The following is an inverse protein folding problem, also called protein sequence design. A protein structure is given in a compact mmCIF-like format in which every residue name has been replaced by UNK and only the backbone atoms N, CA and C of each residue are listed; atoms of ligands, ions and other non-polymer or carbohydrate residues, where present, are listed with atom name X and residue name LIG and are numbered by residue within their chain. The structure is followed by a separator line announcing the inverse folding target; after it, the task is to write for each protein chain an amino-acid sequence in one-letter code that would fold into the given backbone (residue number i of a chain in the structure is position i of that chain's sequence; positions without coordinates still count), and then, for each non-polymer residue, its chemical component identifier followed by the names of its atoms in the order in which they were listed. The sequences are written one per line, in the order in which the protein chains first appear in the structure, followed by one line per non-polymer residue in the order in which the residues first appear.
data_IF_337565782130
#
_entry.id   IF_337565782130
#
_cell.length_a   1.000
_cell.length_b   1.000
_cell.length_c   1.000
_cell.angle_alpha   90.00
_cell.angle_beta   90.00
_cell.angle_gamma   90.00
#
_symmetry.space_group_name_H-M   'P 1'
#
loop_
_entity.id
_entity.type
_entity.pdbx_description
1 polymer ?
#
# COMPACT_ATOMS: atom_id res chain seq x y z
N UNK A 1 7.95 13.02 -10.96
CA UNK A 1 8.29 13.07 -9.76
C UNK A 1 9.08 12.33 -8.57
N UNK A 2 9.00 13.04 -7.85
CA UNK A 2 10.31 12.75 -7.15
C UNK A 2 10.75 11.27 -6.92
N UNK A 3 11.51 10.50 -7.26
CA UNK A 3 11.74 9.06 -6.39
C UNK A 3 11.01 8.18 -7.26
N UNK A 4 10.53 8.49 -8.70
CA UNK A 4 9.71 7.69 -9.48
C UNK A 4 10.40 7.76 -11.04
N UNK A 5 10.90 6.37 -11.68
CA UNK A 5 11.27 6.60 -12.75
C UNK A 5 10.75 7.09 -13.94
N UNK A 6 10.90 7.30 -15.01
CA UNK A 6 10.01 7.72 -16.24
C UNK A 6 9.88 6.83 -17.13
N UNK A 7 8.64 6.95 -17.69
CA UNK A 7 8.19 5.93 -18.27
C UNK A 7 7.28 6.44 -19.98
N UNK A 8 7.51 6.04 -20.56
CA UNK A 8 7.80 6.04 -21.74
C UNK A 8 6.00 6.60 -22.21
N UNK A 9 4.91 5.46 -21.96
CA UNK A 9 3.41 5.90 -22.31
C UNK A 9 3.30 6.93 -21.28
N UNK A 10 3.41 7.23 -20.15
CA UNK A 10 2.88 8.43 -19.41
C UNK A 10 3.53 9.59 -19.85
N UNK A 11 4.90 9.26 -20.22
CA UNK A 11 5.30 10.62 -21.01
C UNK A 11 4.68 11.24 -21.68
N UNK A 12 4.18 10.20 -22.54
CA UNK A 12 3.84 10.82 -23.91
C UNK A 12 2.66 11.48 -24.14
N UNK A 13 1.59 10.59 -23.05
CA UNK A 13 -0.31 11.31 -22.48
C UNK A 13 0.50 12.53 -22.00
N UNK A 14 1.20 12.51 -21.19
CA UNK A 14 1.48 14.10 -20.81
C UNK A 14 1.99 15.10 -21.67
N UNK A 15 2.28 14.59 -22.89
CA UNK A 15 2.33 15.61 -23.70
C UNK A 15 1.61 15.76 -24.53
N UNK A 16 0.79 14.89 -25.55
CA UNK A 16 -0.82 15.06 -25.94
C UNK A 16 -2.20 14.98 -25.06
N UNK A 17 -1.83 14.61 -23.90
CA UNK A 17 -2.80 15.43 -23.46
C UNK A 17 -3.22 17.06 -23.05
N UNK A 18 -1.79 17.66 -22.67
CA UNK A 18 -1.22 19.10 -22.70
C UNK A 18 -1.82 19.39 -21.10
N UNK A 19 -1.65 18.00 -20.28
CA UNK A 19 -1.85 17.73 -18.65
C UNK A 19 -1.35 16.52 -18.39
N UNK A 20 -0.85 16.89 -16.45
CA UNK A 20 -0.13 16.12 -15.98
C UNK A 20 -1.05 14.58 -15.76
N UNK A 21 -0.43 13.46 -16.16
CA UNK A 21 -1.20 12.19 -16.34
C UNK A 21 -0.60 11.58 -15.09
N UNK A 22 -0.86 11.37 -14.00
CA UNK A 22 0.02 10.37 -13.22
C UNK A 22 -0.14 8.66 -13.13
N UNK A 23 1.28 8.60 -13.30
CA UNK A 23 1.72 7.02 -12.68
C UNK A 23 0.40 6.46 -11.72
N UNK A 24 0.25 5.11 -11.82
CA UNK A 24 -0.73 4.61 -11.21
C UNK A 24 0.02 4.60 -9.75
N UNK A 25 1.07 4.25 -9.23
CA UNK A 25 1.65 4.74 -7.92
C UNK A 25 1.89 6.13 -7.21
N UNK A 26 1.91 7.12 -8.19
CA UNK A 26 1.77 8.43 -7.79
C UNK A 26 0.25 8.86 -7.25
N UNK A 27 -0.49 8.26 -8.51
CA UNK A 27 -1.82 8.41 -8.55
C UNK A 27 -2.69 7.69 -6.91
N UNK A 28 -1.90 6.79 -6.24
CA UNK A 28 -2.47 6.15 -5.14
C UNK A 28 -1.99 7.27 -4.32
N UNK A 29 -0.88 7.29 -4.22
CA UNK A 29 0.22 8.48 -3.20
C UNK A 29 -0.52 9.54 -2.87
N UNK A 30 -1.10 10.11 -4.14
CA UNK A 30 -1.94 11.90 -4.39
C UNK A 30 -3.19 11.32 -3.36
N UNK A 31 -4.12 10.01 -3.79
CA UNK A 31 -5.43 10.02 -3.15
C UNK A 31 -5.52 10.26 -1.81
N UNK A 32 -4.40 9.27 -1.11
CA UNK A 32 -4.06 9.07 0.55
C UNK A 32 -3.79 10.79 0.78
N UNK A 33 -3.03 11.51 0.16
CA UNK A 33 -2.58 12.65 0.71
C UNK A 33 -4.11 13.62 1.02
N UNK A 34 -4.78 13.68 -0.53
CA UNK A 34 -6.12 14.03 -0.35
C UNK A 34 -7.35 13.92 -0.02
N UNK A 35 -7.47 12.61 0.76
CA UNK A 35 -8.08 12.32 1.44
C UNK A 35 -9.34 11.52 0.80
N UNK A 36 -9.39 11.10 -0.62
CA UNK A 36 -10.11 10.54 -1.99
C UNK A 36 -9.69 8.62 -1.40
N UNK A 37 -8.59 8.53 -1.24
CA UNK A 37 -8.42 6.92 -0.97
C UNK A 37 -9.62 6.44 -0.22
N UNK A 38 -9.71 7.34 1.05
CA UNK A 38 -10.54 6.84 1.98
C UNK A 38 -12.01 6.77 1.95
N UNK A 39 -12.59 7.17 0.80
CA UNK A 39 -14.07 7.51 -0.43
C UNK A 39 -14.05 6.19 -1.55
N UNK A 40 -12.88 5.13 -1.51
CA UNK A 40 -12.84 4.53 -2.37
C UNK A 40 -13.73 3.36 -2.40
N UNK A 41 -15.07 3.35 -2.62
CA UNK A 41 -15.89 2.46 -3.30
C UNK A 41 -15.81 1.29 -3.07
N UNK A 42 -14.56 0.28 -3.44
CA UNK A 42 -14.22 -1.08 -3.58
C UNK A 42 -13.85 -1.39 -1.91
N UNK A 43 -13.12 -0.32 -1.38
CA UNK A 43 -11.85 -0.50 -0.20
C UNK A 43 -12.64 -0.15 0.65
N UNK A 44 -14.06 0.44 0.93
CA UNK A 44 -14.81 0.82 1.63
C UNK A 44 -15.99 -0.70 1.47
N UNK A 45 -16.67 -1.10 -0.13
CA UNK A 45 -17.36 -2.68 0.21
C UNK A 45 -16.64 -3.56 1.04
N UNK A 46 -15.09 -3.99 0.72
CA UNK A 46 -14.30 -4.77 1.84
C UNK A 46 -14.34 -4.73 3.08
N UNK A 47 -14.03 -3.49 3.43
CA UNK A 47 -13.59 -3.28 5.26
C UNK A 47 -15.04 -3.38 5.82
N UNK A 48 -16.20 -2.70 5.38
CA UNK A 48 -17.90 -3.06 5.65
C UNK A 48 -17.94 -4.49 5.52
N UNK A 49 -17.84 -5.22 4.72
CA UNK A 49 -18.49 -6.87 4.93
C UNK A 49 -17.43 -7.46 5.58
N UNK A 50 -15.92 -7.40 6.21
CA UNK A 50 -15.10 -7.36 7.15
C UNK A 50 -16.04 -7.13 8.69
N UNK A 51 -16.34 -5.80 8.41
CA UNK A 51 -16.89 -5.47 9.63
C UNK A 51 -18.39 -6.02 10.41
N UNK A 52 -19.19 -5.78 9.15
CA UNK A 52 -20.62 -6.58 8.97
C UNK A 52 -20.57 -8.28 10.00
N UNK A 53 -20.19 -8.67 9.30
CA UNK A 53 -19.60 -10.19 9.35
C UNK A 53 -18.66 -10.49 10.63
N UNK A 54 -17.90 -9.79 11.07
CA UNK A 54 -16.83 -10.23 12.34
C UNK A 54 -15.81 -10.78 11.90
N UNK A 55 -15.70 -10.49 10.14
CA UNK A 55 -14.81 -11.07 9.96
C UNK A 55 -13.33 -10.34 10.23
N UNK A 56 -12.23 -11.35 9.17
CA UNK A 56 -10.80 -10.76 9.00
C UNK A 56 -10.71 -9.64 7.54
N UNK A 57 -9.99 -8.69 7.59
CA UNK A 57 -9.85 -7.82 6.51
C UNK A 57 -7.57 -8.77 6.07
N UNK A 58 -7.92 -9.07 5.25
CA UNK A 58 -6.30 -9.78 4.57
C UNK A 58 -5.80 -8.37 3.75
N UNK A 59 -4.50 -7.70 3.88
CA UNK A 59 -3.90 -7.19 3.10
C UNK A 59 -2.35 -7.99 2.43
N UNK A 60 -2.28 -7.56 1.44
CA UNK A 60 -0.88 -8.40 0.78
C UNK A 60 -0.23 -7.59 -0.32
N UNK A 61 0.64 -7.63 -0.24
CA UNK A 61 1.82 -7.09 -1.25
C UNK A 61 2.67 -7.05 -0.94
N UNK A 62 3.50 -6.47 -1.83
CA UNK A 62 5.37 -6.04 -1.50
C UNK A 62 5.68 -5.48 -0.08
N UNK A 63 6.41 -5.78 0.15
CA UNK A 63 6.59 -4.45 1.55
C UNK A 63 7.64 -3.93 1.56
N UNK A 64 8.12 -2.60 0.87
CA UNK A 64 9.14 -1.88 0.62
C UNK A 64 8.97 -0.45 0.09
N UNK A 65 10.04 0.25 0.04
CA UNK A 65 9.99 1.69 -0.46
C UNK A 65 10.39 1.60 -2.07
N UNK A 66 10.47 0.33 -2.74
CA UNK A 66 11.02 1.01 -3.78
C UNK A 66 10.22 1.37 -4.72
N UNK A 67 9.06 1.98 -4.63
CA UNK A 67 7.91 3.04 -5.64
C UNK A 67 8.22 2.18 -7.06
N UNK A 68 8.41 0.86 -7.61
CA UNK A 68 7.96 0.30 -8.55
C UNK A 68 6.69 -0.13 -8.45
N UNK A 69 6.52 -1.44 -7.79
CA UNK A 69 5.13 -1.94 -7.98
C UNK A 69 4.31 -1.79 -6.60
N UNK A 70 4.82 -1.23 -5.88
CA UNK A 70 4.31 -1.03 -4.34
C UNK A 70 5.15 0.14 -3.42
N UNK A 71 4.62 0.77 -2.54
CA UNK A 71 4.75 1.30 -1.22
C UNK A 71 4.58 1.44 -0.64
N UNK A 72 5.51 1.06 1.06
CA UNK A 72 5.31 0.42 2.35
C UNK A 72 4.17 2.20 2.69
N UNK A 73 4.20 3.26 2.52
CA UNK A 73 3.07 4.52 2.57
C UNK A 73 1.40 3.90 2.50
N UNK A 74 1.18 3.17 1.17
CA UNK A 74 -0.01 2.74 0.52
C UNK A 74 -0.58 1.44 1.94
N UNK A 75 0.67 0.64 2.47
CA UNK A 75 -0.01 -0.06 3.42
C UNK A 75 -0.63 1.12 4.96
N UNK A 76 0.20 2.40 5.09
CA UNK A 76 0.05 2.81 5.88
C UNK A 76 -1.38 3.33 5.60
N UNK A 77 -1.58 3.64 4.62
CA UNK A 77 -3.13 4.49 3.99
C UNK A 77 -3.94 3.05 4.47
N UNK A 78 -4.29 2.07 3.98
CA UNK A 78 -4.46 1.48 3.90
C UNK A 78 -5.05 0.76 5.74
N UNK A 79 -3.90 0.75 6.19
CA UNK A 79 -4.04 0.27 7.60
C UNK A 79 -4.81 1.65 8.46
N UNK A 80 -4.90 3.00 8.08
CA UNK A 80 -5.50 3.81 8.81
C UNK A 80 -6.70 3.78 8.09
N UNK A 81 -7.21 3.41 6.87
CA UNK A 81 -9.00 3.35 6.51
C UNK A 81 -9.35 2.19 7.73
N UNK A 82 -9.09 1.17 7.45
CA UNK A 82 -9.70 0.32 8.56
C UNK A 82 -9.50 0.20 9.70
N UNK A 83 -8.52 1.37 10.54
CA UNK A 83 -8.85 2.05 11.58
C UNK A 83 -9.97 2.64 11.54
N UNK A 84 -10.18 3.46 10.63
CA UNK A 84 -10.96 4.81 10.68
C UNK A 84 -12.03 4.49 10.40
N UNK A 85 -12.68 3.12 9.73
CA UNK A 85 -13.91 2.03 9.76
C UNK A 85 -13.94 0.76 10.90
N UNK A 86 -13.55 0.94 12.01
CA UNK A 86 -13.14 0.50 13.36
C UNK A 86 -12.96 -1.16 13.03
N UNK A 87 -12.07 -1.94 12.10
CA UNK A 87 -11.88 -3.08 11.82
C UNK A 87 -10.95 -3.24 12.93
N UNK A 88 -10.86 -4.43 13.51
CA UNK A 88 -9.63 -4.81 14.68
C UNK A 88 -9.01 -5.90 14.09
N UNK A 89 -9.75 -6.84 13.64
CA UNK A 89 -8.71 -8.01 13.12
C UNK A 89 -8.27 -7.60 11.23
N UNK A 90 -7.11 -7.15 11.30
CA UNK A 90 -6.43 -6.95 9.90
C UNK A 90 -5.05 -7.57 9.81
N UNK A 91 -4.75 -8.44 9.13
CA UNK A 91 -3.65 -9.01 8.81
C UNK A 91 -2.87 -8.58 7.59
N UNK A 92 -1.46 -8.89 7.68
CA UNK A 92 -0.86 -8.03 6.39
C UNK A 92 0.24 -9.69 6.31
N UNK A 93 -0.49 -9.79 4.79
CA UNK A 93 1.06 -10.94 4.35
C UNK A 93 2.05 -9.98 3.39
N UNK A 94 3.02 -10.33 4.25
CA UNK A 94 4.09 -9.52 3.56
C UNK A 94 5.16 -10.23 2.68
N UNK A 95 4.91 -9.44 1.40
CA UNK A 95 5.95 -10.05 0.06
C UNK A 95 6.80 -9.30 0.51
N UNK A 96 7.94 -10.34 0.86
CA UNK A 96 9.68 -9.43 0.54
C UNK A 96 9.83 -9.38 -1.16
N UNK A 97 10.93 -7.89 -0.85
CA UNK A 97 11.44 -6.97 -1.98
C UNK A 97 12.71 -8.11 -2.48
N UNK A 98 13.51 -7.26 -2.42
CA UNK A 98 14.80 -7.50 -2.53
C UNK A 98 15.28 -7.58 -3.83
N UNK A 99 14.67 -7.07 -4.67
CA UNK A 99 14.69 -6.60 -6.21
C UNK A 99 14.95 -5.20 -6.43
N UNK A 100 13.68 -4.07 -6.03
CA UNK A 100 13.45 -3.14 -6.00
C UNK A 100 14.08 -2.14 -5.07
N UNK A 101 14.88 -3.03 -4.20
CA UNK A 101 15.41 -2.78 -2.72
C UNK A 101 16.39 -2.91 -2.54
N UNK A 102 17.61 -3.12 -1.92
CA UNK A 102 18.48 -4.63 -1.50
C UNK A 102 17.99 -5.48 -1.02
N UNK A 103 18.43 -6.61 -1.35
CA UNK A 103 17.89 -7.94 -0.40
C UNK A 103 17.84 -7.97 1.08
N UNK A 104 18.91 -7.19 1.66
CA UNK A 104 19.26 -7.49 3.33
C UNK A 104 18.27 -6.32 3.85
N UNK A 105 17.51 -5.70 2.96
CA UNK A 105 16.19 -4.70 3.97
C UNK A 105 15.19 -5.48 4.42
N UNK A 106 15.05 -6.60 4.20
CA UNK A 106 13.78 -7.12 4.44
C UNK A 106 13.48 -6.80 5.82
N UNK A 107 14.11 -7.27 6.63
CA UNK A 107 14.26 -6.69 8.16
C UNK A 107 13.73 -5.53 8.67
N UNK A 108 14.36 -4.75 8.20
CA UNK A 108 13.94 -2.81 8.21
C UNK A 108 12.75 -2.58 8.13
N UNK A 109 11.63 -3.20 7.27
CA UNK A 109 10.69 -2.87 6.48
C UNK A 109 9.48 -3.78 7.61
N UNK A 110 10.18 -4.92 7.85
CA UNK A 110 8.94 -5.45 8.52
C UNK A 110 8.84 -4.97 10.36
N UNK A 111 9.77 -4.36 10.61
CA UNK A 111 10.07 -3.33 11.59
C UNK A 111 9.49 -2.37 11.93
N UNK A 112 10.07 -1.29 10.37
CA UNK A 112 8.90 -0.10 9.85
C UNK A 112 7.53 -0.33 9.78
N UNK A 113 6.98 -1.67 9.26
CA UNK A 113 5.41 -1.86 9.17
C UNK A 113 4.70 -2.30 10.49
N UNK A 114 5.69 -2.82 11.91
CA UNK A 114 5.27 -3.12 12.92
C UNK A 114 5.15 -2.11 13.77
N UNK A 115 6.17 -0.80 13.58
CA UNK A 115 6.10 0.23 13.82
C UNK A 115 4.54 1.11 13.60
N UNK A 116 4.32 0.96 12.60
CA UNK A 116 3.48 1.67 11.76
C UNK A 116 1.69 1.18 12.12
N UNK A 117 1.92 -0.48 12.38
CA UNK A 117 1.13 -0.56 13.23
C UNK A 117 0.61 -0.50 14.14
N UNK A 118 1.76 -0.09 14.82
CA UNK A 118 1.80 0.02 16.52
C UNK A 118 1.10 2.05 17.05
N UNK A 119 1.20 2.46 15.79
CA UNK A 119 1.55 4.20 15.99
C UNK A 119 -0.58 4.26 15.68
N UNK A 120 -0.68 3.45 14.56
CA UNK A 120 -2.43 3.56 13.61
C UNK A 120 -2.70 3.03 14.85
N UNK A 121 -2.72 1.46 15.28
CA UNK A 121 -3.26 0.73 16.60
C UNK A 121 -4.22 0.05 15.82
N UNK A 122 -4.18 -0.60 14.68
CA UNK A 122 -4.45 -1.95 14.17
C UNK A 122 -3.37 -2.29 13.21
N UNK A 123 -3.59 -3.61 13.03
CA UNK A 123 -3.17 -4.70 11.89
C UNK A 123 -2.10 -5.15 12.51
N UNK A 124 -1.31 -6.85 12.04
CA UNK A 124 -0.50 -7.25 12.38
C UNK A 124 -0.39 -8.42 11.58
N UNK A 125 1.42 -8.79 11.48
CA UNK A 125 2.23 -9.00 10.31
C UNK A 125 1.47 -10.75 10.15
N UNK A 126 0.95 -11.17 9.34
CA UNK A 126 0.22 -12.79 9.99
C UNK A 126 1.26 -13.54 8.54
N UNK A 127 2.33 -13.16 7.39
CA UNK A 127 2.82 -14.02 7.39
C UNK A 127 3.85 -13.26 6.35
N UNK A 128 5.03 -13.63 6.32
CA UNK A 128 5.91 -13.10 5.59
C UNK A 128 6.79 -14.23 4.30
N UNK A 129 6.61 -13.67 3.46
CA UNK A 129 6.79 -14.61 2.24
C UNK A 129 7.79 -14.15 1.13
N UNK A 130 9.25 -14.02 0.22
CA UNK A 130 9.44 -13.81 -0.63
C UNK A 130 9.10 -13.80 -2.08
N UNK A 131 8.99 -12.68 -2.36
CA UNK A 131 8.36 -12.26 -3.81
C UNK A 131 8.47 -13.55 -5.09
N UNK A 132 9.70 -14.45 -4.56
CA UNK A 132 10.13 -15.02 -5.72
C UNK A 132 8.83 -16.51 -5.55
N UNK A 133 8.40 -16.48 -4.14
CA UNK A 133 7.31 -17.43 -4.16
C UNK A 133 6.04 -17.25 -4.03
N UNK A 134 6.04 -16.06 -3.86
CA UNK A 134 4.40 -15.19 -3.69
C UNK A 134 3.62 -15.13 -5.11
#
# INVERSE_FOLDING_TARGET
PEGQMGNSEVGHLNIGSGRIVYQELTRITKAIEDGDFFENEALMKAMKNAKENNTSLHLMGLLSDGGVHSHIGHLKGLLEFAKKEGLQKVYVHAFMDGRDVPPSSGKDFIIKAEEMMKEVGVGQIATVSGRYYA
#
